data_IF_889672526673
#
_entry.id   IF_889672526673
#
_cell.length_a   1.000
_cell.length_b   1.000
_cell.length_c   1.000
_cell.angle_alpha   90.00
_cell.angle_beta   90.00
_cell.angle_gamma   90.00
#
_symmetry.space_group_name_H-M   'P 1'
#
loop_
_entity.id
_entity.type
_entity.pdbx_description
1 polymer ?
#
# COMPACT_ATOMS: atom_id res chain seq x y z
N UNK A 1 -14.17 1.92 12.70
CA UNK A 1 -13.56 1.04 12.13
C UNK A 1 -12.75 1.33 10.46
N UNK A 2 -11.33 1.41 10.04
CA UNK A 2 -10.90 1.89 9.28
C UNK A 2 -11.38 1.37 8.04
N UNK A 3 -11.87 1.64 7.06
CA UNK A 3 -12.31 1.21 5.35
C UNK A 3 -10.95 0.73 4.77
N UNK A 4 -10.87 -0.45 3.70
CA UNK A 4 -9.91 -0.85 3.45
C UNK A 4 -10.55 -1.19 1.95
N UNK A 5 -9.01 -1.13 0.56
CA UNK A 5 -9.70 -1.58 -0.27
C UNK A 5 -10.55 -3.19 -0.28
N UNK A 6 -11.66 -3.26 -1.00
CA UNK A 6 -11.97 -4.82 -1.63
C UNK A 6 -11.27 -5.67 -1.97
N UNK A 7 -10.47 -5.07 -3.15
CA UNK A 7 -9.14 -6.04 -3.39
C UNK A 7 -8.44 -6.67 -2.79
N UNK A 8 -8.24 -6.35 -1.42
CA UNK A 8 -7.21 -6.98 -0.57
C UNK A 8 -8.15 -8.65 -0.41
N UNK A 9 -9.04 -9.20 -0.78
CA UNK A 9 -9.92 -10.33 -0.57
C UNK A 9 -10.05 -10.91 -1.21
N UNK A 10 -9.43 -10.70 -2.57
CA UNK A 10 -9.24 -11.57 -3.97
C UNK A 10 -8.31 -12.47 -3.91
N UNK A 11 -7.89 -13.19 -4.31
CA UNK A 11 -7.27 -14.46 -4.76
C UNK A 11 -6.30 -13.49 -5.28
N UNK A 12 -6.10 -12.98 -6.50
CA UNK A 12 -5.18 -11.92 -7.06
C UNK A 12 -4.21 -11.34 -6.40
N UNK A 13 -4.79 -10.75 -5.51
CA UNK A 13 -3.72 -9.64 -4.21
C UNK A 13 -2.98 -10.74 -3.06
N UNK A 14 -3.66 -11.82 -2.99
CA UNK A 14 -3.15 -12.97 -2.43
C UNK A 14 -1.73 -13.11 -3.00
N UNK A 15 -1.98 -13.49 -4.67
CA UNK A 15 -0.75 -14.12 -5.01
C UNK A 15 0.31 -13.20 -5.53
N UNK A 16 0.17 -12.01 -5.34
CA UNK A 16 1.37 -11.04 -5.17
C UNK A 16 1.47 -9.93 -4.05
N UNK A 17 0.80 -9.93 -3.16
CA UNK A 17 0.93 -9.16 -2.13
C UNK A 17 2.39 -9.49 -1.24
N UNK A 18 2.72 -10.55 -1.14
CA UNK A 18 4.11 -10.73 -0.40
C UNK A 18 5.30 -10.35 -1.67
N UNK A 19 5.20 -10.66 -2.71
CA UNK A 19 6.03 -10.16 -3.19
C UNK A 19 5.98 -8.27 -3.16
N UNK A 20 5.00 -8.20 -3.31
CA UNK A 20 4.80 -6.35 -3.43
C UNK A 20 5.34 -5.73 -1.98
N UNK A 21 4.92 -6.53 -1.18
CA UNK A 21 5.31 -5.84 0.19
C UNK A 21 7.15 -6.11 0.66
N UNK A 22 7.52 -6.92 -0.02
CA UNK A 22 8.87 -7.41 -0.31
C UNK A 22 10.19 -6.59 -1.21
N UNK A 23 8.88 -5.90 -1.74
CA UNK A 23 10.09 -5.20 -2.77
C UNK A 23 9.74 -3.54 -2.58
N UNK A 24 8.38 -3.41 -1.98
CA UNK A 24 8.36 -1.53 -1.56
C UNK A 24 9.40 -2.14 -0.29
N UNK A 25 9.46 -2.93 0.91
CA UNK A 25 10.22 -2.97 1.91
C UNK A 25 12.32 -2.89 1.28
N UNK A 26 12.25 -2.63 0.75
CA UNK A 26 13.35 -2.91 -0.01
C UNK A 26 13.64 -1.43 -0.51
N UNK A 27 12.32 -1.31 -1.33
CA UNK A 27 12.62 0.29 -1.91
C UNK A 27 12.88 1.26 -0.83
N UNK A 28 12.45 0.82 -0.02
CA UNK A 28 12.04 2.37 0.92
C UNK A 28 13.11 1.34 2.34
N UNK A 29 13.95 0.72 2.52
CA UNK A 29 15.26 0.18 3.67
C UNK A 29 15.67 1.32 4.20
N UNK A 30 15.91 2.15 3.24
CA UNK A 30 16.82 3.49 3.73
C UNK A 30 16.00 4.53 4.24
N UNK A 31 14.83 4.95 4.06
CA UNK A 31 13.89 5.70 3.90
C UNK A 31 13.67 5.98 5.87
N UNK A 32 14.08 7.46 6.19
CA UNK A 32 13.39 7.86 7.79
C UNK A 32 12.46 7.70 7.96
N UNK A 33 11.98 6.31 9.28
CA UNK A 33 10.38 6.01 9.37
C UNK A 33 10.12 7.53 10.48
N UNK A 34 9.68 8.34 9.78
CA UNK A 34 9.17 9.13 10.50
C UNK A 34 7.75 10.02 10.51
N UNK A 35 6.85 11.29 10.38
CA UNK A 35 6.09 11.69 10.29
C UNK A 35 6.23 11.32 8.58
N UNK A 36 4.93 10.93 7.79
CA UNK A 36 4.62 10.38 6.47
C UNK A 36 5.16 9.51 5.77
N UNK A 37 5.29 8.62 5.93
CA UNK A 37 6.29 7.59 6.19
C UNK A 37 5.03 6.69 5.26
N UNK A 38 4.34 6.65 6.27
CA UNK A 38 2.77 5.50 5.78
C UNK A 38 2.76 6.06 4.41
N UNK A 39 2.45 7.36 4.43
CA UNK A 39 2.07 7.55 2.38
C UNK A 39 3.41 7.55 1.54
N UNK A 40 4.55 7.06 2.08
CA UNK A 40 5.67 7.09 1.14
C UNK A 40 5.58 5.48 1.24
N UNK A 41 5.28 4.72 1.48
CA UNK A 41 4.77 3.50 1.95
C UNK A 41 3.44 2.74 0.93
N UNK A 42 2.71 3.61 0.93
CA UNK A 42 1.56 3.45 0.44
C UNK A 42 1.62 3.44 -1.22
N UNK A 43 2.02 4.98 -1.38
CA UNK A 43 2.53 5.07 -2.65
C UNK A 43 3.30 4.06 -3.62
N UNK A 44 4.22 3.69 -3.02
CA UNK A 44 5.28 2.60 -3.45
C UNK A 44 4.67 1.39 -4.02
N UNK A 45 3.73 1.00 -2.75
CA UNK A 45 2.80 -0.30 -2.20
C UNK A 45 1.87 -0.07 -3.82
N UNK A 46 1.22 1.08 -3.90
CA UNK A 46 0.14 1.38 -4.95
C UNK A 46 0.91 0.81 -6.39
N UNK A 47 1.98 1.73 -6.88
CA UNK A 47 2.98 1.57 -7.78
C UNK A 47 2.90 0.05 -8.10
N UNK A 48 3.51 -0.64 -6.97
CA UNK A 48 4.01 -2.01 -7.23
C UNK A 48 2.70 -2.94 -7.69
N UNK A 49 1.63 -2.57 -6.94
CA UNK A 49 0.49 -3.22 -7.79
C UNK A 49 0.02 -3.04 -8.85
N UNK A 50 0.09 -1.78 -9.02
CA UNK A 50 -0.55 -1.65 -10.76
C UNK A 50 0.49 -1.68 -11.38
N UNK A 51 1.77 -2.21 -11.68
CA UNK A 51 2.64 -2.79 -12.03
C UNK A 51 2.03 -4.12 -12.33
N UNK A 52 1.49 -4.89 -11.47
CA UNK A 52 0.64 -6.10 -11.71
C UNK A 52 -0.44 -6.42 -11.92
N UNK A 53 -1.40 -5.13 -12.64
CA UNK A 53 -2.70 -5.26 -13.01
C UNK A 53 -3.61 -4.95 -12.28
N UNK A 54 -3.17 -4.70 -10.95
CA UNK A 54 -4.24 -4.53 -9.51
C UNK A 54 -4.29 -3.09 -9.13
N UNK A 55 -5.39 -2.60 -9.45
CA UNK A 55 -5.98 -1.22 -8.73
C UNK A 55 -6.27 -1.74 -7.42
N UNK A 56 -5.50 -0.81 -6.61
CA UNK A 56 -5.63 -0.62 -4.93
C UNK A 56 -5.81 1.18 -4.52
N UNK A 57 -6.58 1.18 -3.65
CA UNK A 57 -6.60 2.54 -3.08
C UNK A 57 -5.81 2.43 -1.30
N UNK A 58 -4.96 3.06 -1.25
CA UNK A 58 -4.97 2.70 0.02
C UNK A 58 -5.63 3.62 1.16
N UNK A 59 -5.02 3.17 2.64
CA UNK A 59 -5.85 3.51 3.58
C UNK A 59 -6.87 5.07 3.61
N UNK A 60 -5.49 5.71 3.55
CA UNK A 60 -6.02 7.18 3.06
C UNK A 60 -6.90 7.64 2.24
N UNK A 61 -7.02 7.24 0.94
CA UNK A 61 -7.82 7.27 -0.23
C UNK A 61 -9.37 6.42 0.34
N UNK A 62 -9.28 5.26 1.14
CA UNK A 62 -10.21 4.99 1.21
C UNK A 62 -11.10 6.07 2.79
N UNK A 63 -10.30 6.34 3.54
CA UNK A 63 -10.80 7.24 4.67
C UNK A 63 -10.16 8.65 4.54
N UNK A 64 -10.97 9.36 3.43
CA UNK A 64 -10.10 10.77 3.50
C UNK A 64 -10.57 11.68 4.36
N UNK A 65 -11.14 11.45 5.30
CA UNK A 65 -11.43 12.36 6.75
C UNK A 65 -10.23 11.35 7.68
N UNK A 66 -10.06 10.68 7.78
CA UNK A 66 -9.25 10.47 8.66
C UNK A 66 -7.34 11.33 8.28
N UNK A 67 -7.12 11.27 9.24
CA UNK A 67 -5.65 11.69 9.51
C UNK A 67 -4.67 10.69 9.69
N UNK A 68 -3.56 10.00 9.07
CA UNK A 68 -2.66 9.35 8.89
C UNK A 68 -1.10 10.25 8.49
N UNK A 69 -0.19 10.05 10.39
CA UNK A 69 1.03 10.59 10.05
C UNK A 69 2.23 9.59 8.74
#
# INVERSE_FOLDING_TARGET
MLKVDPVQATPEWENVIYEVEKEVDEQLKDEPRGMGFCHSYWSAKRAALARRGIVWRSPSAMNPKVMFD
#
